data_IF_893791547469
#
_entry.id   IF_893791547469
#
_cell.length_a   1.000
_cell.length_b   1.000
_cell.length_c   1.000
_cell.angle_alpha   90.00
_cell.angle_beta   90.00
_cell.angle_gamma   90.00
#
_symmetry.space_group_name_H-M   'P 1'
#
loop_
_entity.id
_entity.type
_entity.pdbx_description
1 polymer ?
#
# COMPACT_ATOMS: atom_id res chain seq x y z
N UNK A 1 10.40 1.17 4.62
CA UNK A 1 11.42 1.00 5.49
C UNK A 1 11.51 -0.28 4.95
N UNK A 2 11.08 -1.37 4.72
CA UNK A 2 11.42 -3.15 4.26
C UNK A 2 12.03 -2.75 2.86
N UNK A 3 11.15 -1.79 2.02
CA UNK A 3 12.21 -1.63 0.39
C UNK A 3 13.70 -1.36 0.55
N UNK A 4 14.14 -0.46 1.66
CA UNK A 4 15.30 -0.68 1.97
C UNK A 4 15.73 -1.76 2.75
N UNK A 5 15.66 -2.53 3.34
CA UNK A 5 15.79 -3.45 4.05
C UNK A 5 16.04 -3.31 5.09
N UNK A 6 15.47 -2.15 6.19
CA UNK A 6 15.43 -2.03 7.22
C UNK A 6 14.00 -2.65 7.57
N UNK A 7 14.41 -3.42 8.83
CA UNK A 7 13.71 -4.28 10.17
C UNK A 7 12.88 -2.57 10.79
N UNK A 8 11.15 -2.68 10.74
CA UNK A 8 10.58 -1.61 11.39
C UNK A 8 10.70 -2.40 12.30
N UNK A 9 10.77 -1.20 13.76
CA UNK A 9 11.44 -1.33 14.83
C UNK A 9 10.30 -0.75 15.86
N UNK A 10 10.01 0.71 15.66
CA UNK A 10 8.51 1.51 16.28
C UNK A 10 8.21 2.24 15.41
N UNK A 11 6.49 2.00 15.96
CA UNK A 11 5.53 2.71 14.87
C UNK A 11 4.49 4.16 16.42
N UNK A 12 4.38 5.02 15.67
CA UNK A 12 3.47 5.99 16.11
C UNK A 12 2.17 6.53 15.69
N UNK A 13 1.67 6.88 15.68
CA UNK A 13 0.09 7.05 15.96
C UNK A 13 -0.03 8.21 15.53
N UNK A 14 -1.02 9.12 14.69
CA UNK A 14 -1.79 9.68 15.06
C UNK A 14 -3.37 10.11 14.62
N UNK A 15 -4.23 9.94 15.57
CA UNK A 15 -5.16 9.93 15.13
C UNK A 15 -6.39 11.84 15.43
N UNK A 16 -6.99 11.78 14.63
CA UNK A 16 -7.37 13.43 14.21
C UNK A 16 -8.82 13.05 13.70
N UNK A 17 -9.98 13.58 14.67
CA UNK A 17 -11.50 13.14 14.43
C UNK A 17 -12.06 14.35 14.82
N UNK A 18 -13.27 14.70 14.59
CA UNK A 18 -14.32 15.51 14.73
C UNK A 18 -14.89 15.33 16.44
N UNK A 19 -15.18 14.16 16.91
CA UNK A 19 -15.63 14.04 18.61
C UNK A 19 -14.72 12.61 18.44
N UNK A 20 -14.27 12.53 20.11
CA UNK A 20 -13.93 11.18 20.33
C UNK A 20 -15.30 10.25 20.85
N UNK A 21 -15.52 8.71 19.99
CA UNK A 21 -16.55 7.87 20.37
C UNK A 21 -15.74 7.03 20.70
N UNK A 22 -15.37 6.23 22.33
CA UNK A 22 -14.46 5.15 22.36
C UNK A 22 -15.01 4.20 21.91
N UNK A 23 -16.14 3.30 21.60
CA UNK A 23 -15.77 2.33 21.00
C UNK A 23 -15.05 2.83 19.25
N UNK A 24 -15.70 3.68 18.82
CA UNK A 24 -14.68 4.21 17.49
C UNK A 24 -13.76 4.20 17.44
N UNK A 25 -12.91 4.93 18.44
CA UNK A 25 -11.41 5.25 19.07
C UNK A 25 -10.71 3.62 19.41
N UNK A 26 -11.61 2.50 19.76
CA UNK A 26 -11.25 1.36 20.25
C UNK A 26 -10.81 0.51 19.24
N UNK A 27 -11.55 0.22 18.02
CA UNK A 27 -11.55 -0.37 16.83
C UNK A 27 -11.06 0.50 15.58
N UNK A 28 -10.22 1.52 15.66
CA UNK A 28 -9.55 2.41 14.76
C UNK A 28 -7.84 1.82 15.80
N UNK A 29 -7.77 1.70 17.13
CA UNK A 29 -6.47 1.61 17.95
C UNK A 29 -6.51 0.10 17.74
N UNK A 30 -7.08 -0.86 17.40
CA UNK A 30 -7.32 -2.43 17.24
C UNK A 30 -6.80 -2.61 16.25
N UNK A 31 -7.29 -1.96 14.80
CA UNK A 31 -7.04 -1.89 13.89
C UNK A 31 -5.15 -1.54 13.77
N UNK A 32 -4.89 -0.43 14.26
CA UNK A 32 -3.38 0.14 14.47
C UNK A 32 -2.39 -1.02 14.98
N UNK A 33 -2.82 -1.41 15.91
CA UNK A 33 -2.48 -2.58 17.05
C UNK A 33 -1.92 -3.36 16.26
N UNK A 34 -2.96 -4.62 15.22
CA UNK A 34 -2.78 -5.33 14.26
C UNK A 34 -2.08 -5.22 13.16
N UNK A 35 -2.00 -3.85 12.89
CA UNK A 35 -1.10 -3.61 11.45
C UNK A 35 0.35 -3.76 11.91
N UNK A 36 0.62 -3.16 13.71
CA UNK A 36 1.66 -3.41 14.09
C UNK A 36 2.35 -4.65 14.48
N UNK A 37 1.75 -5.47 14.82
CA UNK A 37 1.72 -7.19 15.16
C UNK A 37 2.38 -7.76 14.07
N UNK A 38 1.46 -7.26 12.66
CA UNK A 38 1.94 -8.37 11.12
C UNK A 38 3.26 -7.38 10.81
N UNK A 39 2.93 -6.08 10.79
CA UNK A 39 4.73 -5.74 10.40
C UNK A 39 5.85 -6.09 12.03
N UNK A 40 5.60 -6.60 12.52
CA UNK A 40 6.22 -6.88 14.04
C UNK A 40 7.26 -5.74 14.24
N UNK A 41 6.66 -4.37 14.60
CA UNK A 41 6.62 -3.29 14.79
C UNK A 41 6.11 -3.05 16.28
N UNK A 42 6.53 -2.34 17.19
CA UNK A 42 6.00 -1.77 18.20
C UNK A 42 5.31 -0.79 18.47
N UNK A 43 3.91 -0.50 18.50
CA UNK A 43 3.38 0.67 19.18
C UNK A 43 3.99 1.38 20.15
N UNK A 44 4.51 2.26 20.44
CA UNK A 44 5.16 3.02 21.48
C UNK A 44 4.55 3.96 21.79
N UNK A 45 3.86 4.68 21.07
CA UNK A 45 2.88 5.87 21.12
C UNK A 45 1.78 6.44 20.22
N UNK A 46 1.37 7.86 20.56
CA UNK A 46 0.83 8.66 19.79
C UNK A 46 0.29 9.83 20.39
N UNK A 47 -0.63 10.27 19.36
CA UNK A 47 -1.51 11.37 19.78
C UNK A 47 -3.07 11.34 19.55
N UNK A 48 -3.89 11.55 20.32
CA UNK A 48 -5.50 11.57 19.42
C UNK A 48 -5.81 13.20 19.96
N UNK A 49 -6.31 13.76 18.78
CA UNK A 49 -6.82 14.94 18.87
C UNK A 49 -8.12 15.11 18.29
N UNK A 50 -8.78 15.54 19.16
CA UNK A 50 -10.77 16.28 19.08
C UNK A 50 -10.44 17.36 18.32
N UNK A 51 -11.01 17.39 16.72
CA UNK A 51 -10.85 18.95 16.14
C UNK A 51 -12.30 19.15 15.48
N UNK A 52 -13.31 19.24 17.17
CA UNK A 52 -14.74 20.04 16.47
C UNK A 52 -14.83 21.08 15.15
N UNK A 53 -15.32 21.21 14.14
CA UNK A 53 -15.29 22.18 13.46
C UNK A 53 -14.08 21.65 12.08
N UNK A 54 -13.09 21.34 12.58
CA UNK A 54 -11.93 20.85 11.34
C UNK A 54 -12.87 19.50 10.14
N UNK A 55 -13.10 18.40 11.42
CA UNK A 55 -13.74 17.83 10.66
C UNK A 55 -14.92 17.50 10.42
N UNK A 56 -15.90 16.82 9.28
CA UNK A 56 -17.49 17.10 9.43
C UNK A 56 -18.04 15.67 10.34
N UNK A 57 -18.84 15.46 10.94
CA UNK A 57 -19.65 14.70 11.87
C UNK A 57 -19.04 13.16 11.23
N UNK A 58 -18.46 12.55 12.72
CA UNK A 58 -17.80 11.20 12.10
C UNK A 58 -16.89 11.05 11.26
N UNK A 59 -16.21 12.18 10.95
CA UNK A 59 -14.91 11.96 10.41
C UNK A 59 -13.96 11.65 11.08
N UNK A 60 -12.44 11.48 10.62
CA UNK A 60 -11.42 11.07 11.11
C UNK A 60 -10.59 11.15 10.17
N UNK A 61 -9.42 11.61 10.52
CA UNK A 61 -7.82 11.09 9.73
C UNK A 61 -7.12 10.07 10.70
N UNK A 62 -6.22 9.88 9.93
CA UNK A 62 -4.92 8.70 10.57
C UNK A 62 -3.78 9.46 9.99
N UNK A 63 -2.97 9.49 11.11
CA UNK A 63 -1.28 9.81 9.97
C UNK A 63 -0.72 8.13 10.85
N UNK A 64 0.61 7.90 10.81
CA UNK A 64 1.57 6.88 11.27
C UNK A 64 2.81 7.22 10.87
N UNK A 65 3.63 7.58 12.14
CA UNK A 65 5.29 7.97 11.90
C UNK A 65 5.85 6.30 12.30
N UNK A 66 7.09 5.51 11.27
CA UNK A 66 7.63 4.44 11.73
C UNK A 66 8.80 4.56 11.55
N UNK A 67 9.66 4.07 12.21
CA UNK A 67 11.27 3.76 12.49
C UNK A 67 11.58 2.27 12.36
N UNK A 68 12.84 2.48 11.57
CA UNK A 68 13.30 0.80 11.45
C UNK A 68 15.11 1.25 11.51
N UNK A 69 15.65 -0.04 11.20
CA UNK A 69 16.68 -0.09 11.35
C UNK A 69 17.40 -0.92 9.85
N UNK A 70 18.81 -0.36 9.13
CA UNK A 70 19.29 -1.37 8.89
C UNK A 70 20.62 -1.31 8.66
N UNK A 71 21.69 -2.62 8.85
CA UNK A 71 23.09 -2.28 8.83
C UNK A 71 23.55 -1.72 7.83
N UNK A 72 24.31 -0.36 7.91
CA UNK A 72 24.84 0.02 5.75
C UNK A 72 25.03 -0.65 5.21
N UNK A 73 25.87 -1.50 5.53
CA UNK A 73 26.18 -2.92 4.34
C UNK A 73 24.67 -3.43 3.95
N UNK A 74 23.63 -3.65 4.67
CA UNK A 74 22.76 -4.32 4.27
C UNK A 74 21.63 -3.66 3.17
N UNK A 75 21.89 -1.93 3.29
CA UNK A 75 21.17 -1.16 2.50
C UNK A 75 20.73 -2.34 1.15
N UNK A 76 19.55 -2.15 0.32
CA UNK A 76 19.31 -2.61 -0.92
C UNK A 76 20.23 -1.50 -1.79
N UNK A 77 20.32 -1.70 -3.04
CA UNK A 77 21.36 -0.78 -3.23
C UNK A 77 20.99 -1.07 -5.16
N UNK A 78 20.51 -0.06 -5.61
CA UNK A 78 20.47 -0.23 -7.33
C UNK A 78 21.56 -0.76 -8.15
N UNK A 79 22.43 0.02 -7.44
CA UNK A 79 24.16 -0.42 -8.47
C UNK A 79 24.38 -1.78 -8.50
N UNK A 80 23.33 -3.08 -7.68
CA UNK A 80 23.49 -4.32 -7.95
C UNK A 80 23.07 -4.95 -8.66
N UNK A 81 22.00 -4.44 -9.21
CA UNK A 81 21.12 -4.52 -9.89
C UNK A 81 22.14 -5.22 -11.95
N UNK A 82 21.86 -6.03 -12.75
CA UNK A 82 22.21 -6.63 -13.56
C UNK A 82 21.34 -7.29 -14.42
N UNK A 83 21.56 -6.71 -16.19
CA UNK A 83 20.99 -7.73 -17.12
C UNK A 83 20.94 -8.63 -17.22
N UNK A 84 19.63 -9.90 -17.28
CA UNK A 84 19.42 -11.26 -17.13
C UNK A 84 18.65 -11.45 -15.10
N UNK A 85 18.87 -10.22 -14.38
CA UNK A 85 18.05 -10.14 -13.19
C UNK A 85 16.72 -10.49 -13.43
N UNK A 86 15.97 -11.79 -12.71
CA UNK A 86 14.67 -11.83 -12.24
C UNK A 86 13.70 -11.07 -11.97
N UNK A 87 13.14 -10.47 -12.37
CA UNK A 87 11.45 -9.45 -11.35
C UNK A 87 10.54 -10.59 -10.72
N UNK A 88 10.59 -10.44 -9.62
CA UNK A 88 9.38 -11.32 -8.65
C UNK A 88 8.33 -10.28 -8.09
N UNK A 89 7.25 -10.61 -8.68
CA UNK A 89 5.89 -10.10 -8.47
C UNK A 89 5.50 -10.95 -7.34
N UNK A 90 4.77 -9.83 -6.01
CA UNK A 90 3.99 -10.42 -5.26
C UNK A 90 2.84 -9.99 -5.37
N UNK A 91 1.69 -10.61 -4.97
CA UNK A 91 0.58 -10.08 -5.31
C UNK A 91 0.15 -9.23 -4.16
N UNK A 92 -0.79 -7.96 -4.78
CA UNK A 92 -1.23 -7.33 -4.14
C UNK A 92 -2.97 -7.83 -3.56
N UNK A 93 -3.62 -7.34 -2.17
CA UNK A 93 -4.66 -7.78 -1.79
C UNK A 93 -5.95 -7.27 -2.10
N UNK A 94 -5.81 -5.73 -3.03
CA UNK A 94 -6.61 -5.31 -3.46
C UNK A 94 -5.76 -4.12 -3.91
N UNK A 95 -6.57 -2.46 -3.90
CA UNK A 95 -6.43 -1.40 -4.19
C UNK A 95 -5.43 -0.71 -3.53
N UNK A 96 -5.40 -1.31 -2.44
CA UNK A 96 -4.35 -0.94 -1.26
C UNK A 96 -4.66 0.22 -0.92
N UNK A 97 -3.81 1.54 -1.32
CA UNK A 97 -4.24 3.19 -0.44
C UNK A 97 -4.28 4.10 -1.82
N UNK A 98 -4.01 3.26 -2.92
CA UNK A 98 -4.12 4.14 -4.40
C UNK A 98 -5.17 4.18 -5.17
N UNK A 99 -5.31 5.22 -6.23
CA UNK A 99 -6.57 5.27 -6.68
C UNK A 99 -7.85 5.59 -6.27
N UNK A 100 -8.18 5.43 -4.92
CA UNK A 100 -9.43 5.64 -4.89
C UNK A 100 -10.28 7.07 -5.45
N UNK A 101 -9.84 8.00 -5.72
CA UNK A 101 -9.81 9.62 -6.22
C UNK A 101 -10.84 8.23 -7.65
N UNK A 102 -9.79 8.12 -8.56
CA UNK A 102 -10.58 7.42 -9.47
C UNK A 102 -11.95 6.51 -9.23
N UNK A 103 -11.47 5.77 -8.50
CA UNK A 103 -12.81 4.89 -7.70
C UNK A 103 -13.92 6.06 -7.21
N UNK A 104 -14.41 6.78 -6.52
CA UNK A 104 -15.03 8.01 -6.15
C UNK A 104 -15.66 8.17 -7.24
N UNK A 105 -14.94 8.98 -8.30
CA UNK A 105 -15.15 9.26 -9.53
C UNK A 105 -16.07 8.35 -10.47
N UNK A 106 -15.90 7.39 -10.37
CA UNK A 106 -16.39 6.36 -11.06
C UNK A 106 -17.81 6.00 -10.12
N UNK A 107 -18.07 5.88 -9.37
CA UNK A 107 -19.03 4.98 -8.58
C UNK A 107 -20.31 6.83 -8.22
N UNK A 108 -19.57 8.06 -8.28
CA UNK A 108 -20.91 9.37 -8.12
C UNK A 108 -21.23 9.70 -10.03
N UNK A 109 -20.21 9.20 -10.78
CA UNK A 109 -20.69 9.16 -12.33
C UNK A 109 -21.70 8.39 -12.62
N UNK A 110 -21.69 6.93 -11.55
CA UNK A 110 -22.69 6.09 -12.19
C UNK A 110 -23.58 5.61 -11.04
N UNK A 111 -23.90 6.77 -10.08
CA UNK A 111 -24.60 6.46 -9.02
C UNK A 111 -25.13 5.07 -8.11
N UNK A 112 -23.77 5.02 -8.43
CA UNK A 112 -22.98 3.49 -7.61
C UNK A 112 -23.35 3.57 -5.90
N UNK A 113 -24.25 3.19 -4.93
CA UNK A 113 -24.16 3.10 -3.75
C UNK A 113 -23.32 1.70 -3.41
N UNK A 114 -22.41 2.39 -3.03
CA UNK A 114 -21.21 0.96 -2.31
C UNK A 114 -22.18 -0.16 -0.94
N UNK A 115 -22.99 0.67 -0.02
CA UNK A 115 -23.63 0.22 0.87
C UNK A 115 -25.09 -1.06 0.62
N UNK A 116 -24.68 -1.36 -1.10
CA UNK A 116 -26.10 -1.74 -1.78
C UNK A 116 -25.24 -2.63 -2.48
N UNK A 117 -23.85 -2.50 -2.38
CA UNK A 117 -23.05 -3.38 -3.05
C UNK A 117 -21.82 -4.27 -2.54
N UNK A 118 -22.34 -5.76 -2.32
CA UNK A 118 -21.55 -6.50 -1.24
C UNK A 118 -20.18 -6.57 -1.34
N UNK A 119 -19.75 -6.66 -2.81
CA UNK A 119 -18.60 -6.85 -3.39
C UNK A 119 -18.07 -5.65 -3.06
N UNK A 120 -18.40 -4.89 -3.84
CA UNK A 120 -17.39 -3.18 -3.26
C UNK A 120 -17.80 -2.60 -2.02
N UNK A 121 -18.17 -3.50 -1.21
CA UNK A 121 -17.93 -3.58 0.37
C UNK A 121 -16.88 -3.86 1.08
N UNK A 122 -16.59 -5.26 0.11
CA UNK A 122 -15.91 -5.80 0.79
C UNK A 122 -14.14 -5.27 -0.11
N UNK A 123 -14.30 -5.14 -1.04
CA UNK A 123 -12.82 -4.83 -2.14
C UNK A 123 -12.50 -3.58 -1.52
N UNK A 124 -13.21 -2.41 -1.68
CA UNK A 124 -12.99 -1.28 -1.28
C UNK A 124 -12.64 -0.88 0.34
N UNK A 125 -12.79 -1.98 1.52
CA UNK A 125 -12.14 -1.45 2.52
C UNK A 125 -11.46 -2.84 3.15
N UNK A 126 -10.71 -3.42 2.16
CA UNK A 126 -9.57 -4.47 2.03
C UNK A 126 -7.91 -3.95 2.51
N UNK A 127 -7.47 -4.08 3.80
CA UNK A 127 -6.63 -3.61 4.13
C UNK A 127 -5.36 -3.94 2.83
N UNK A 128 -4.29 -3.01 3.04
CA UNK A 128 -3.33 -3.43 1.84
C UNK A 128 -2.38 -4.26 2.78
N UNK A 129 -2.26 -4.81 1.74
CA UNK A 129 -1.21 -6.63 2.94
C UNK A 129 0.32 -5.81 3.06
N UNK A 130 0.52 -6.15 4.36
CA UNK A 130 1.63 -6.23 4.63
C UNK A 130 3.22 -7.35 4.80
N UNK A 131 4.00 -6.73 4.06
CA UNK A 131 4.48 -7.56 3.33
C UNK A 131 6.33 -7.57 3.84
N UNK A 132 6.26 -7.34 6.02
CA UNK A 132 7.40 -7.41 6.16
C UNK A 132 7.95 -8.75 6.21
N UNK A 133 7.70 -9.71 6.79
CA UNK A 133 7.63 -11.01 7.06
C UNK A 133 8.49 -11.37 5.98
N UNK A 134 7.95 -11.60 4.47
CA UNK A 134 8.28 -12.28 3.18
C UNK A 134 9.50 -11.76 3.10
N UNK A 135 9.49 -10.34 2.39
CA UNK A 135 10.49 -9.24 2.26
C UNK A 135 11.61 -9.20 2.91
N UNK A 136 11.83 -9.37 4.64
CA UNK A 136 12.58 -9.68 5.24
C UNK A 136 13.26 -10.44 5.03
N UNK A 137 12.65 -12.17 4.96
CA UNK A 137 13.19 -13.31 4.69
C UNK A 137 14.37 -12.93 3.49
N UNK A 138 13.90 -12.87 2.41
CA UNK A 138 14.26 -12.76 1.15
C UNK A 138 15.45 -11.83 1.32
N UNK A 139 15.76 -10.68 2.02
CA UNK A 139 17.21 -10.43 1.88
C UNK A 139 17.26 -10.90 3.26
N UNK A 140 17.15 -11.68 4.02
CA UNK A 140 18.30 -12.02 4.72
C UNK A 140 18.89 -13.28 4.45
N UNK A 141 18.14 -13.78 3.18
CA UNK A 141 18.89 -15.22 2.57
C UNK A 141 19.66 -14.59 1.16
N UNK A 142 19.23 -13.01 0.73
CA UNK A 142 20.22 -12.49 0.12
C UNK A 142 19.96 -12.80 -1.79
N UNK A 143 18.41 -12.94 -1.74
CA UNK A 143 17.66 -13.35 -3.07
C UNK A 143 17.18 -12.29 -3.65
N UNK A 144 17.27 -10.73 -3.15
CA UNK A 144 16.91 -9.78 -3.59
C UNK A 144 18.13 -8.79 -3.43
N UNK A 145 18.21 -7.81 -4.57
CA UNK A 145 19.02 -7.21 -4.34
C UNK A 145 18.21 -5.38 -4.45
N UNK A 146 17.19 -5.23 -4.81
CA UNK A 146 16.37 -4.23 -4.79
C UNK A 146 14.88 -4.13 -4.62
N UNK A 147 14.07 -3.84 -4.10
CA UNK A 147 12.61 -3.54 -3.98
C UNK A 147 11.54 -2.81 -4.14
N UNK A 148 11.02 -2.66 -4.97
CA UNK A 148 9.77 -1.36 -5.21
C UNK A 148 8.64 -1.64 -4.72
N UNK A 149 8.01 -0.68 -3.56
CA UNK A 149 6.72 -0.71 -3.20
C UNK A 149 5.83 -0.04 -4.30
N UNK A 150 4.73 -1.08 -5.05
CA UNK A 150 3.84 -0.37 -5.96
C UNK A 150 2.70 0.79 -5.35
N UNK A 151 2.97 1.81 -5.76
CA UNK A 151 2.23 2.48 -4.69
C UNK A 151 1.40 3.77 -5.98
N UNK A 152 1.03 5.08 -5.81
CA UNK A 152 1.18 5.84 -6.51
C UNK A 152 1.70 6.36 -7.74
N UNK A 153 1.55 6.38 -9.20
CA UNK A 153 2.39 6.06 -10.25
C UNK A 153 2.22 5.08 -10.99
N UNK A 154 1.45 3.88 -10.04
CA UNK A 154 1.74 2.04 -10.65
C UNK A 154 2.77 1.57 -10.82
N UNK A 155 2.94 0.77 -11.60
CA UNK A 155 3.95 -0.23 -12.21
C UNK A 155 5.38 0.97 -12.63
N UNK A 156 5.25 1.66 -13.40
CA UNK A 156 5.82 2.38 -14.30
C UNK A 156 6.70 3.28 -13.48
N UNK A 157 6.24 4.08 -12.68
CA UNK A 157 6.50 5.22 -11.85
C UNK A 157 7.62 4.37 -10.67
N UNK A 158 7.04 3.27 -9.95
CA UNK A 158 7.71 2.73 -8.75
C UNK A 158 8.40 1.89 -8.91
N UNK A 159 8.75 1.31 -10.19
CA UNK A 159 9.76 0.08 -10.71
C UNK A 159 10.83 1.20 -11.48
N UNK A 160 10.72 2.04 -12.32
CA UNK A 160 11.88 2.95 -12.72
C UNK A 160 12.89 3.58 -11.34
N UNK A 161 11.92 4.20 -10.50
CA UNK A 161 13.13 4.27 -9.41
C UNK A 161 13.97 3.63 -8.35
N UNK A 162 13.98 2.13 -8.74
CA UNK A 162 14.48 1.48 -8.77
C UNK A 162 15.88 0.56 -9.86
N UNK A 163 15.08 1.03 -10.71
CA UNK A 163 16.31 0.60 -12.12
C UNK A 163 17.33 1.25 -12.42
N UNK A 164 18.15 1.30 -12.07
CA UNK A 164 19.95 2.13 -12.09
C UNK A 164 19.67 2.35 -14.08
N UNK A 165 20.47 3.54 -14.45
CA UNK A 165 20.49 4.23 -15.77
C UNK A 165 21.20 3.32 -16.40
N UNK A 166 21.22 2.92 -17.60
CA UNK A 166 21.41 1.96 -18.91
C UNK A 166 20.68 0.41 -18.26
N UNK A 167 19.81 0.37 -17.63
CA UNK A 167 19.12 -0.66 -17.96
C UNK A 167 17.44 -0.41 -17.67
N UNK A 168 16.53 -1.48 -18.48
CA UNK A 168 15.37 -1.35 -18.60
C UNK A 168 14.62 -2.62 -17.46
N UNK A 169 13.08 -2.57 -17.45
CA UNK A 169 12.63 -3.42 -16.53
C UNK A 169 11.63 -4.02 -18.00
N UNK A 170 11.76 -5.39 -18.12
CA UNK A 170 10.96 -6.19 -19.19
C UNK A 170 9.61 -6.96 -18.14
N UNK A 171 8.52 -6.98 -18.46
CA UNK A 171 7.46 -7.11 -17.47
C UNK A 171 6.29 -8.07 -18.63
N UNK A 172 6.28 -8.85 -18.26
CA UNK A 172 4.65 -9.59 -19.04
C UNK A 172 4.15 -9.49 -18.25
N UNK A 173 2.95 -8.67 -18.52
CA UNK A 173 1.28 -8.15 -17.87
C UNK A 173 0.55 -9.88 -17.81
N UNK A 174 0.49 -10.45 -18.94
CA UNK A 174 0.28 -11.59 -18.95
C UNK A 174 0.22 -12.07 -17.50
N UNK A 175 1.06 -12.34 -16.82
CA UNK A 175 1.36 -13.60 -15.85
C UNK A 175 0.94 -12.44 -14.49
N UNK A 176 0.51 -11.34 -14.27
CA UNK A 176 0.17 -10.92 -13.29
C UNK A 176 -1.46 -11.09 -13.45
N UNK A 177 -1.51 -11.99 -12.44
CA UNK A 177 -3.25 -12.27 -11.72
C UNK A 177 -3.78 -10.65 -11.68
N UNK A 178 -4.49 -10.31 -12.53
CA UNK A 178 -5.68 -9.60 -12.38
C UNK A 178 -7.03 -9.83 -11.25
N UNK A 179 -7.05 -8.96 -10.54
CA UNK A 179 -8.26 -8.94 -9.16
C UNK A 179 -9.77 -8.94 -9.84
N UNK A 180 -10.75 -9.23 -9.08
CA UNK A 180 -12.12 -9.36 -9.59
C UNK A 180 -12.35 -7.29 -9.45
N UNK A 181 -11.48 -6.39 -8.73
CA UNK A 181 -11.87 -5.10 -8.52
C UNK A 181 -11.25 -4.44 -9.22
N UNK A 182 -9.84 -4.72 -10.08
CA UNK A 182 -9.35 -3.80 -11.31
C UNK A 182 -10.31 -4.33 -12.45
N UNK A 183 -10.71 -5.43 -12.96
CA UNK A 183 -11.37 -5.86 -13.58
C UNK A 183 -13.01 -5.05 -13.59
N UNK A 184 -13.70 -4.62 -12.57
CA UNK A 184 -14.71 -4.25 -12.21
C UNK A 184 -14.67 -2.42 -12.75
N UNK A 185 -13.38 -2.23 -12.09
CA UNK A 185 -13.31 -0.39 -12.85
C UNK A 185 -13.06 -0.64 -14.22
N UNK A 186 -11.99 -1.29 -14.30
CA UNK A 186 -11.91 -1.53 -16.51
C UNK A 186 -13.71 -1.28 -16.93
N UNK A 187 -14.72 -2.10 -15.97
CA UNK A 187 -16.09 -1.73 -17.13
C UNK A 187 -16.25 -0.21 -17.16
N UNK A 188 -15.99 0.42 -16.91
CA UNK A 188 -16.37 1.82 -16.85
C UNK A 188 -15.21 2.92 -17.93
N UNK A 189 -14.85 1.96 -18.53
CA UNK A 189 -13.92 2.70 -20.17
C UNK A 189 -12.77 3.17 -19.55
N UNK A 190 -11.88 2.59 -18.52
CA UNK A 190 -10.89 3.06 -18.17
C UNK A 190 -9.77 2.43 -19.10
N UNK A 191 -8.35 3.23 -19.67
CA UNK A 191 -7.64 2.69 -20.51
C UNK A 191 -6.45 1.67 -19.70
N UNK A 192 -5.79 0.91 -20.51
CA UNK A 192 -4.93 0.07 -19.75
C UNK A 192 -4.02 0.87 -19.15
N UNK A 193 -3.99 2.23 -20.08
CA UNK A 193 -2.35 2.85 -19.84
C UNK A 193 -2.99 3.52 -18.43
N UNK A 194 -3.89 3.88 -17.89
CA UNK A 194 -4.05 4.44 -16.70
C UNK A 194 -4.54 3.74 -15.79
N UNK A 195 -4.88 2.57 -15.66
CA UNK A 195 -4.86 1.08 -14.85
C UNK A 195 -3.80 1.12 -14.51
N UNK A 196 -2.66 0.56 -15.20
CA UNK A 196 -1.40 0.90 -15.16
C UNK A 196 -0.75 1.92 -14.07
N UNK A 197 -0.89 3.16 -14.58
CA UNK A 197 -0.17 4.62 -13.99
C UNK A 197 -1.08 5.06 -12.42
N UNK A 198 -2.25 3.97 -12.27
CA UNK A 198 -2.81 4.81 -11.19
C UNK A 198 -3.46 3.72 -10.08
N UNK A 199 -3.30 2.46 -10.43
CA UNK A 199 -3.34 1.30 -9.96
C UNK A 199 -2.19 -0.11 -9.88
N UNK A 200 -2.21 -0.63 -8.46
CA UNK A 200 -1.08 -1.28 -8.25
C UNK A 200 -1.29 -2.86 -9.41
N UNK A 201 -2.82 -3.10 -10.06
CA UNK A 201 -3.21 -3.79 -11.10
C UNK A 201 -2.64 -5.18 -10.32
N UNK A 202 -2.70 -5.67 -8.80
CA UNK A 202 -2.44 -6.87 -8.22
C UNK A 202 -1.13 -7.34 -8.36
N UNK A 203 -0.34 -6.17 -8.23
CA UNK A 203 0.79 -6.39 -7.25
C UNK A 203 1.06 -5.02 -6.71
N UNK A 204 1.96 -5.60 -5.65
CA UNK A 204 2.02 -4.54 -4.65
C UNK A 204 3.38 -4.14 -3.93
#
# INVERSE_FOLDING_TARGET
>A
LIVQGAKPFIFLDYISIDKIILNKLKLIIKGISKGCELSECMLVGGETAEMPGTYTKGKFDLAGFAVGFVKKKNILKKKNLKSGDLILAIPSSGLHSNGYSLVRHILKKNNIKINKNSFLKKELIRPTKIYTKEILNLIRKRMIKVCANITGGGLEDNISRVIPKGLSAEIDLSKIRTLEIFRWIKKFNITDKEMIKTFNCGVG
#
